data_IF_038743898149
#
_entry.id   IF_038743898149
#
_cell.length_a   1.000
_cell.length_b   1.000
_cell.length_c   1.000
_cell.angle_alpha   90.00
_cell.angle_beta   90.00
_cell.angle_gamma   90.00
#
_symmetry.space_group_name_H-M   'P 1'
#
loop_
_entity.id
_entity.type
_entity.pdbx_description
1 polymer ?
#
# COMPACT_ATOMS: atom_id res chain seq x y z
N UNK A 1 -26.30 -13.38 -38.27
CA UNK A 1 -25.42 -12.95 -38.68
C UNK A 1 -25.72 -11.40 -37.22
N UNK A 2 -27.00 -11.47 -36.92
CA UNK A 2 -26.78 -10.28 -35.35
C UNK A 2 -27.23 -11.43 -34.08
N UNK A 3 -26.90 -12.52 -34.23
CA UNK A 3 -26.37 -13.36 -32.91
C UNK A 3 -25.14 -13.46 -32.74
N UNK A 4 -23.92 -13.42 -33.91
CA UNK A 4 -22.96 -13.70 -34.06
C UNK A 4 -22.30 -12.44 -33.26
N UNK A 5 -22.97 -11.53 -33.95
CA UNK A 5 -21.66 -9.90 -32.99
C UNK A 5 -22.21 -9.96 -31.55
N UNK A 6 -23.07 -10.50 -31.35
CA UNK A 6 -23.47 -10.30 -29.65
C UNK A 6 -22.55 -11.07 -28.82
N UNK A 7 -22.12 -12.43 -29.27
CA UNK A 7 -20.82 -13.14 -28.75
C UNK A 7 -19.68 -12.57 -28.82
N UNK A 8 -19.05 -12.14 -29.83
CA UNK A 8 -18.27 -11.26 -29.59
C UNK A 8 -17.64 -10.35 -28.82
N UNK A 9 -19.01 -9.50 -28.05
CA UNK A 9 -18.48 -8.60 -27.15
C UNK A 9 -18.74 -9.08 -26.23
N UNK A 10 -19.79 -10.40 -25.98
CA UNK A 10 -19.43 -10.87 -24.32
C UNK A 10 -18.18 -11.29 -23.31
N UNK A 11 -17.33 -11.79 -24.66
CA UNK A 11 -16.16 -12.54 -25.00
C UNK A 11 -14.76 -11.38 -24.35
N UNK A 12 -15.22 -10.05 -25.43
CA UNK A 12 -14.24 -9.06 -25.12
C UNK A 12 -14.40 -7.76 -23.54
N UNK A 13 -15.40 -8.41 -22.64
CA UNK A 13 -15.43 -8.12 -21.20
C UNK A 13 -14.81 -9.06 -20.39
N UNK A 14 -14.48 -9.71 -20.61
CA UNK A 14 -13.22 -11.02 -19.98
C UNK A 14 -12.28 -10.31 -20.00
N UNK A 15 -12.01 -9.04 -19.76
CA UNK A 15 -10.42 -8.79 -19.44
C UNK A 15 -10.16 -9.62 -18.18
N UNK A 16 -9.17 -10.04 -17.57
CA UNK A 16 -8.79 -10.78 -16.52
C UNK A 16 -9.20 -8.90 -15.63
N UNK A 17 -9.66 -8.42 -14.63
CA UNK A 17 -10.37 -7.94 -13.48
C UNK A 17 -8.39 -8.16 -13.30
N UNK A 18 -7.35 -7.92 -13.31
CA UNK A 18 -6.04 -8.28 -12.74
C UNK A 18 -6.42 -8.05 -10.82
N UNK A 19 -6.21 -8.98 -10.49
CA UNK A 19 -7.08 -9.01 -9.00
C UNK A 19 -6.09 -7.90 -8.15
N UNK A 20 -7.11 -6.46 -8.00
CA UNK A 20 -6.38 -5.64 -7.40
C UNK A 20 -6.89 -6.09 -6.15
N UNK A 21 -5.92 -6.58 -5.14
CA UNK A 21 -6.68 -6.19 -3.77
C UNK A 21 -7.96 -5.04 -3.41
N UNK A 22 -8.27 -5.64 -2.19
CA UNK A 22 -9.79 -4.60 -2.40
C UNK A 22 -8.40 -3.62 -1.05
N UNK A 23 -9.35 -2.07 -1.33
CA UNK A 23 -8.95 -1.24 -0.09
C UNK A 23 -8.16 -1.84 1.13
N UNK A 24 -8.91 -2.86 1.68
CA UNK A 24 -9.19 -3.58 2.93
C UNK A 24 -7.82 -3.96 2.89
N UNK A 25 -7.69 -5.18 2.31
CA UNK A 25 -6.27 -6.25 2.57
C UNK A 25 -5.07 -5.65 1.92
N UNK A 26 -5.41 -4.12 0.68
CA UNK A 26 -3.92 -3.47 0.37
C UNK A 26 -3.77 -2.45 1.86
N UNK A 27 -4.61 -2.33 2.51
CA UNK A 27 -4.55 -1.16 3.63
C UNK A 27 -3.60 -2.31 4.89
N UNK A 28 -4.57 -3.07 4.63
CA UNK A 28 -3.47 -4.24 5.82
C UNK A 28 -2.47 -4.83 5.23
N UNK A 29 -1.63 -5.05 4.08
CA UNK A 29 -0.24 -4.95 3.84
C UNK A 29 0.74 -3.56 3.84
N UNK A 30 -0.20 -2.48 3.76
CA UNK A 30 0.33 -1.19 3.76
C UNK A 30 0.89 -1.62 5.26
N UNK A 31 -0.16 -1.11 6.20
CA UNK A 31 -0.33 -1.03 8.09
C UNK A 31 1.22 -2.61 8.45
N UNK A 32 0.95 -3.52 7.63
CA UNK A 32 2.15 -4.67 8.21
C UNK A 32 3.58 -4.39 7.64
N UNK A 33 3.34 -3.83 6.63
CA UNK A 33 4.98 -3.20 5.94
C UNK A 33 5.78 -2.41 7.17
N UNK A 34 4.74 -1.17 7.57
CA UNK A 34 5.11 -0.42 8.52
C UNK A 34 5.42 -1.10 9.58
N UNK A 35 4.87 -1.95 10.43
CA UNK A 35 4.90 -2.43 11.60
C UNK A 35 6.10 -3.57 11.61
N UNK A 36 6.39 -4.14 9.99
CA UNK A 36 7.11 -4.78 10.37
C UNK A 36 8.71 -4.77 9.77
N UNK A 37 8.86 -3.19 9.35
CA UNK A 37 9.70 -2.78 9.43
C UNK A 37 10.67 -1.82 10.19
N UNK A 38 12.03 -3.03 10.47
CA UNK A 38 12.90 -2.32 11.63
C UNK A 38 13.48 -0.97 11.32
N UNK A 39 13.80 -0.60 10.18
CA UNK A 39 13.93 0.76 10.09
C UNK A 39 12.94 1.90 10.73
N UNK A 40 11.87 1.63 10.45
CA UNK A 40 10.56 2.85 11.82
C UNK A 40 10.18 1.96 12.82
N UNK A 41 10.95 0.50 13.49
CA UNK A 41 10.84 0.34 14.43
C UNK A 41 12.09 0.89 15.11
N UNK A 42 13.04 1.20 14.88
CA UNK A 42 14.41 2.18 15.24
C UNK A 42 14.03 3.40 15.28
N UNK A 43 13.46 4.11 14.20
CA UNK A 43 13.03 5.70 14.33
C UNK A 43 12.28 6.15 14.89
N UNK A 44 11.38 5.19 15.63
CA UNK A 44 10.54 5.39 17.04
C UNK A 44 11.13 4.92 18.01
N UNK A 45 12.04 4.51 18.20
CA UNK A 45 13.38 4.30 18.94
C UNK A 45 12.16 3.05 20.33
N UNK A 46 11.35 2.09 18.95
CA UNK A 46 11.43 0.94 19.98
C UNK A 46 9.73 1.34 20.43
N UNK A 47 9.43 2.56 20.36
CA UNK A 47 8.18 2.72 21.19
C UNK A 47 6.72 2.12 20.85
N UNK A 48 6.01 1.91 21.60
CA UNK A 48 4.55 1.24 21.20
C UNK A 48 4.22 2.52 20.59
N UNK A 49 3.61 1.37 18.70
CA UNK A 49 2.75 2.42 18.26
C UNK A 49 1.08 2.52 18.60
N UNK A 50 0.75 4.02 18.52
CA UNK A 50 -0.60 4.17 19.13
C UNK A 50 -2.06 3.91 18.33
N UNK A 51 -1.49 4.75 17.30
CA UNK A 51 -1.97 4.74 15.70
C UNK A 51 -1.09 4.44 14.49
N UNK A 52 -1.81 4.23 13.34
CA UNK A 52 -1.19 4.46 11.72
C UNK A 52 -2.16 4.78 10.81
N UNK A 53 -2.02 5.69 10.50
CA UNK A 53 -2.94 6.66 9.57
C UNK A 53 -2.46 7.00 8.12
N UNK A 54 -2.95 6.37 7.08
CA UNK A 54 -2.95 7.39 6.11
C UNK A 54 -3.04 8.92 6.17
N UNK A 55 -2.10 9.50 5.42
CA UNK A 55 -2.55 10.91 5.63
C UNK A 55 -2.00 11.69 3.93
N UNK A 56 -1.93 11.04 3.02
CA UNK A 56 -1.71 11.53 1.67
C UNK A 56 -1.09 10.36 0.60
N UNK A 57 -0.90 11.26 -0.53
CA UNK A 57 -0.07 10.43 -1.24
C UNK A 57 1.34 11.35 -2.13
N UNK A 58 2.04 11.16 -1.85
CA UNK A 58 2.83 12.07 -2.29
C UNK A 58 3.12 12.23 -3.76
N UNK A 59 4.13 13.40 -4.57
CA UNK A 59 3.36 13.86 -6.14
C UNK A 59 4.48 12.40 -6.88
N UNK A 60 5.12 11.48 -6.51
CA UNK A 60 5.56 10.11 -7.28
C UNK A 60 4.76 9.27 -7.09
N UNK A 61 3.64 9.18 -6.37
CA UNK A 61 2.86 8.09 -6.42
C UNK A 61 2.81 7.04 -4.74
N UNK A 62 3.80 7.56 -4.08
CA UNK A 62 3.90 7.25 -2.66
C UNK A 62 3.23 7.46 -1.58
N UNK A 63 2.51 6.61 -1.00
CA UNK A 63 1.21 6.58 -0.01
C UNK A 63 2.29 7.21 1.02
N UNK A 64 1.59 8.40 1.80
CA UNK A 64 2.08 9.25 3.03
C UNK A 64 1.37 8.27 3.93
N UNK A 65 1.91 7.97 5.36
CA UNK A 65 1.57 7.48 6.20
C UNK A 65 2.12 8.04 7.37
N UNK A 66 1.39 8.19 8.79
CA UNK A 66 1.58 8.78 9.94
C UNK A 66 1.76 7.56 11.38
N UNK A 67 2.46 7.11 11.68
CA UNK A 67 3.01 6.45 12.62
C UNK A 67 3.21 7.21 14.25
N UNK A 68 2.15 7.05 14.90
CA UNK A 68 2.27 7.69 16.09
C UNK A 68 2.54 7.22 17.06
N UNK A 69 3.02 7.14 18.15
CA UNK A 69 3.84 6.95 19.31
C UNK A 69 3.43 7.97 20.22
N UNK A 70 3.54 7.32 21.36
CA UNK A 70 3.27 8.54 22.75
C UNK A 70 4.41 9.92 22.94
N UNK A 71 5.41 9.49 22.13
CA UNK A 71 6.53 10.67 22.08
C UNK A 71 6.66 11.44 20.57
N UNK A 72 6.15 10.50 19.74
CA UNK A 72 6.25 11.54 18.62
C UNK A 72 4.89 10.88 17.39
N UNK A 73 5.01 11.56 16.51
CA UNK A 73 4.27 11.50 15.37
C UNK A 73 5.50 11.70 13.85
N UNK A 74 5.99 10.12 13.82
CA UNK A 74 6.65 9.71 12.51
C UNK A 74 6.09 9.81 11.29
N UNK A 75 6.15 10.66 10.36
CA UNK A 75 6.13 10.33 8.60
C UNK A 75 6.77 9.28 8.33
N UNK A 76 6.23 8.44 7.66
CA UNK A 76 6.58 7.40 6.62
C UNK A 76 6.03 7.44 5.24
N UNK A 77 6.89 6.93 4.13
CA UNK A 77 6.68 6.29 3.11
C UNK A 77 6.33 5.22 2.41
N UNK A 78 5.27 5.00 2.12
CA UNK A 78 5.59 3.46 0.67
C UNK A 78 5.40 3.23 -0.22
N UNK A 79 6.27 3.16 -1.17
CA UNK A 79 6.37 3.49 -2.16
C UNK A 79 6.22 1.98 -3.01
N UNK A 80 5.29 1.99 -3.80
CA UNK A 80 4.49 0.88 -4.56
C UNK A 80 5.46 -0.19 -5.24
N UNK A 81 6.04 -1.61 -5.41
CA UNK A 81 6.13 -2.37 -5.81
C UNK A 81 5.70 -3.45 -6.30
N UNK A 82 4.96 -3.26 -8.08
CA UNK A 82 4.66 -4.32 -8.36
C UNK A 82 5.09 -5.50 -8.90
N UNK A 83 4.40 -6.89 -8.82
CA UNK A 83 4.45 -8.07 -8.97
C UNK A 83 5.35 -8.45 -10.63
N UNK A 84 6.10 -9.31 -10.86
CA UNK A 84 6.14 -9.90 -12.30
C UNK A 84 5.49 -11.08 -12.34
N UNK A 85 4.14 -10.30 -12.69
CA UNK A 85 3.03 -11.08 -13.10
C UNK A 85 1.99 -10.76 -12.34
N UNK A 86 1.06 -11.71 -12.14
CA UNK A 86 -0.45 -12.17 -11.43
C UNK A 86 0.04 -12.15 -9.53
N UNK A 87 0.12 -10.83 -9.15
CA UNK A 87 0.63 -10.94 -7.83
C UNK A 87 -0.24 -10.07 -7.04
N UNK A 88 -0.06 -9.78 -5.47
CA UNK A 88 -0.30 -8.29 -4.73
C UNK A 88 1.04 -7.09 -5.14
N UNK A 89 0.86 -5.95 -5.11
CA UNK A 89 1.81 -5.02 -5.13
C UNK A 89 1.83 -5.19 -3.58
N UNK A 90 3.06 -5.01 -3.55
CA UNK A 90 3.67 -5.07 -2.13
C UNK A 90 5.08 -3.34 -2.06
N UNK A 91 5.28 -3.33 -0.66
CA UNK A 91 5.51 -1.71 -0.79
C UNK A 91 7.16 -1.96 0.03
N UNK A 92 7.88 -0.99 -0.35
CA UNK A 92 8.86 -0.62 0.10
C UNK A 92 8.64 0.68 1.18
N UNK A 93 9.41 0.58 2.66
CA UNK A 93 9.13 1.79 3.12
C UNK A 93 10.20 2.63 3.21
N UNK A 94 9.65 3.99 3.23
CA UNK A 94 11.10 5.01 3.30
C UNK A 94 10.31 5.81 4.50
N UNK A 95 11.60 5.97 5.42
CA UNK A 95 11.77 6.63 6.68
C UNK A 95 12.78 8.19 6.68
N UNK A 96 11.95 9.06 6.31
CA UNK A 96 12.42 10.19 6.07
C UNK A 96 13.21 10.91 7.32
N UNK A 97 13.27 10.48 8.84
CA UNK A 97 13.07 11.25 9.52
C UNK A 97 13.24 10.26 11.19
N UNK A 98 13.21 10.83 12.39
CA UNK A 98 13.15 9.81 13.21
C UNK A 98 13.19 10.49 14.70
N UNK A 99 12.70 10.02 15.15
CA UNK A 99 11.99 10.42 16.65
C UNK A 99 13.45 10.98 17.19
N UNK A 100 13.16 12.36 18.15
CA UNK A 100 13.89 12.92 18.97
C UNK A 100 14.36 12.44 20.45
#
# INVERSE_FOLDING_TARGET
MRRMIAAVIATALATPAAAALSGFYDSAERINTILASPEVANAVRQAPVGAISNTGTRKDGASEWQVRTQECDLIVYLVPILPEGPGKTTYRVEVPGKCE
#
